data_IF_781104827848
#
_entry.id   IF_781104827848
#
_cell.length_a   1.000
_cell.length_b   1.000
_cell.length_c   1.000
_cell.angle_alpha   90.00
_cell.angle_beta   90.00
_cell.angle_gamma   90.00
#
_symmetry.space_group_name_H-M   'P 1'
#
loop_
_entity.id
_entity.type
_entity.pdbx_description
1 polymer ?
#
# COMPACT_ATOMS: atom_id res chain seq x y z
N UNK A 1 44.25 -2.12 -48.13
CA UNK A 1 43.49 -2.78 -47.51
C UNK A 1 42.71 -2.10 -46.30
N UNK A 2 41.41 -1.22 -46.37
CA UNK A 2 41.23 -0.32 -45.97
C UNK A 2 40.12 -0.96 -44.79
N UNK A 3 40.74 -1.27 -43.53
CA UNK A 3 39.62 -1.73 -42.44
C UNK A 3 38.83 -0.65 -41.68
N UNK A 4 37.34 -0.91 -41.98
CA UNK A 4 36.18 -0.35 -41.50
C UNK A 4 36.02 -0.67 -40.23
N UNK A 5 36.39 0.04 -39.36
CA UNK A 5 36.10 0.21 -37.82
C UNK A 5 34.23 1.02 -38.03
N UNK A 6 33.38 -0.06 -37.80
CA UNK A 6 31.97 0.25 -37.36
C UNK A 6 31.89 0.37 -35.99
N UNK A 7 31.93 1.90 -35.44
CA UNK A 7 31.51 1.56 -33.62
C UNK A 7 29.72 1.51 -34.10
N UNK A 8 28.96 0.80 -33.56
CA UNK A 8 28.11 0.21 -33.14
C UNK A 8 27.87 1.57 -31.87
N UNK A 9 27.57 2.18 -31.41
CA UNK A 9 27.01 3.20 -30.44
C UNK A 9 25.60 2.47 -30.42
N UNK A 10 25.68 1.21 -29.04
CA UNK A 10 24.17 1.37 -28.57
C UNK A 10 23.80 2.64 -27.28
N UNK A 11 22.88 3.04 -28.21
CA UNK A 11 21.91 4.01 -27.24
C UNK A 11 20.96 3.13 -26.32
N UNK A 12 21.50 3.25 -25.17
CA UNK A 12 21.20 2.67 -23.57
C UNK A 12 19.83 3.76 -23.72
N UNK A 13 18.47 3.63 -24.58
CA UNK A 13 17.29 4.53 -23.93
C UNK A 13 16.81 3.60 -22.34
N UNK A 14 17.43 4.53 -21.28
CA UNK A 14 17.05 4.80 -20.65
C UNK A 14 15.47 5.14 -20.36
N UNK A 15 14.79 4.03 -19.96
CA UNK A 15 12.89 3.60 -19.69
C UNK A 15 12.65 5.06 -18.36
N UNK A 16 13.00 5.93 -19.12
CA UNK A 16 12.26 6.74 -17.91
C UNK A 16 11.27 7.90 -18.96
N UNK A 17 10.59 7.00 -19.23
CA UNK A 17 9.22 7.38 -20.16
C UNK A 17 8.40 7.46 -19.51
N UNK A 18 7.72 7.15 -18.22
CA UNK A 18 7.41 7.83 -17.43
C UNK A 18 6.97 8.71 -16.76
N UNK A 19 7.46 9.58 -16.96
CA UNK A 19 8.29 10.96 -15.86
C UNK A 19 7.63 11.98 -16.73
N UNK A 20 7.78 12.01 -17.99
CA UNK A 20 6.92 13.25 -19.04
C UNK A 20 5.87 13.39 -19.40
N UNK A 21 5.19 12.66 -18.77
CA UNK A 21 3.24 12.74 -19.04
C UNK A 21 2.69 13.77 -17.75
N UNK A 22 3.35 14.10 -16.48
CA UNK A 22 3.21 14.24 -15.45
C UNK A 22 3.56 16.00 -15.29
N UNK A 23 3.95 16.56 -16.73
CA UNK A 23 4.50 17.97 -16.68
C UNK A 23 3.47 18.85 -16.26
N UNK A 24 3.88 19.64 -15.36
CA UNK A 24 2.86 21.02 -15.09
C UNK A 24 1.46 20.59 -13.93
N UNK A 25 1.42 18.89 -13.79
CA UNK A 25 0.17 18.44 -13.23
C UNK A 25 0.46 18.90 -11.69
N UNK A 26 -0.02 19.28 -10.80
CA UNK A 26 -0.25 19.84 -9.79
C UNK A 26 -1.35 18.88 -8.81
N UNK A 27 -0.49 18.94 -7.32
CA UNK A 27 -1.45 18.07 -6.06
C UNK A 27 -1.73 19.27 -5.37
N UNK A 28 -3.07 19.35 -5.11
CA UNK A 28 -3.77 20.67 -4.00
C UNK A 28 -4.22 19.38 -2.89
N UNK A 29 -4.17 20.48 -1.59
CA UNK A 29 -4.72 20.32 -0.72
C UNK A 29 -6.00 21.15 -0.15
N UNK A 30 -7.51 20.95 0.09
CA UNK A 30 -8.62 21.92 0.25
C UNK A 30 -8.81 21.42 1.46
N UNK A 31 -8.81 22.32 2.65
CA UNK A 31 -9.66 22.36 3.69
C UNK A 31 -11.43 22.45 3.02
N UNK A 32 -12.20 21.48 4.12
CA UNK A 32 -13.47 21.64 3.63
C UNK A 32 -14.10 21.30 5.49
N UNK A 33 -14.85 22.39 5.22
CA UNK A 33 -15.30 22.77 6.38
C UNK A 33 -16.89 22.20 6.84
N UNK A 34 -17.57 22.24 5.75
CA UNK A 34 -19.09 22.17 5.79
C UNK A 34 -19.27 21.46 4.52
N UNK A 35 -20.73 20.74 4.34
CA UNK A 35 -21.31 19.95 3.28
C UNK A 35 -21.79 20.65 2.14
N UNK A 36 -20.85 22.35 1.74
CA UNK A 36 -21.32 23.05 1.18
C UNK A 36 -19.87 23.23 0.16
N UNK A 37 -19.11 22.97 0.95
CA UNK A 37 -17.32 22.76 0.58
C UNK A 37 -17.30 21.35 -0.39
N UNK A 38 -18.51 20.26 0.12
CA UNK A 38 -18.31 19.01 -0.22
C UNK A 38 -18.87 19.00 -1.63
N UNK A 39 -19.84 19.79 -1.95
CA UNK A 39 -21.15 19.53 -2.92
C UNK A 39 -20.33 20.26 -4.42
N UNK A 40 -19.42 21.08 -3.68
CA UNK A 40 -18.73 22.09 -4.64
C UNK A 40 -17.19 21.04 -5.36
N UNK A 41 -17.01 20.63 -4.56
CA UNK A 41 -15.86 19.57 -5.11
C UNK A 41 -16.63 18.33 -5.71
N UNK A 42 -18.06 18.14 -5.27
CA UNK A 42 -18.40 16.82 -6.02
C UNK A 42 -19.04 17.15 -7.77
N UNK A 43 -19.09 18.85 -7.35
CA UNK A 43 -18.92 19.34 -8.66
C UNK A 43 -18.22 19.14 -9.42
N UNK A 44 -16.71 20.03 -8.80
CA UNK A 44 -15.37 20.31 -9.94
C UNK A 44 -14.88 18.86 -10.49
N UNK A 45 -15.04 17.02 -9.52
CA UNK A 45 -15.12 16.22 -10.19
C UNK A 45 -16.49 15.68 -10.93
N UNK A 46 -17.38 16.13 -11.20
CA UNK A 46 -18.09 15.83 -11.69
C UNK A 46 -17.79 16.14 -13.66
N UNK A 47 -16.90 17.42 -13.62
CA UNK A 47 -16.63 18.33 -15.25
C UNK A 47 -15.09 18.43 -14.97
N UNK A 48 -14.40 18.06 -14.38
CA UNK A 48 -12.72 18.02 -14.35
C UNK A 48 -12.34 16.51 -13.99
N UNK A 49 -11.91 16.43 -14.67
CA UNK A 49 -10.93 14.93 -14.16
C UNK A 49 -9.74 15.09 -12.91
N UNK A 50 -10.58 14.39 -12.24
CA UNK A 50 -9.97 14.45 -10.93
C UNK A 50 -9.46 12.75 -9.69
N UNK A 51 -7.95 13.12 -9.95
CA UNK A 51 -7.15 12.16 -9.12
C UNK A 51 -7.13 12.14 -7.33
N UNK A 52 -8.43 11.37 -6.67
CA UNK A 52 -8.37 11.89 -5.06
C UNK A 52 -6.87 10.65 -5.04
N UNK A 53 -6.60 11.72 -4.00
CA UNK A 53 -5.25 10.83 -3.22
C UNK A 53 -5.59 10.92 -1.92
N UNK A 54 -6.27 11.30 -1.69
CA UNK A 54 -7.00 11.55 0.09
C UNK A 54 -8.15 11.85 0.34
N UNK A 55 -8.60 11.89 0.30
CA UNK A 55 -9.84 10.35 0.75
C UNK A 55 -9.74 9.62 -1.30
N UNK A 56 -9.65 8.46 -0.52
CA UNK A 56 -9.49 7.57 -2.10
C UNK A 56 -10.79 8.44 -3.39
N UNK A 57 -11.91 8.74 -2.78
CA UNK A 57 -12.79 9.37 -3.75
C UNK A 57 -13.86 10.45 -2.51
N UNK A 58 -14.33 10.88 -3.86
CA UNK A 58 -15.27 12.70 -3.11
C UNK A 58 -16.13 11.95 -2.65
N UNK A 59 -16.82 10.97 -2.62
CA UNK A 59 -17.66 9.72 -1.65
C UNK A 59 -17.45 9.55 -0.11
N UNK A 60 -16.06 9.89 -0.09
CA UNK A 60 -15.55 10.00 1.19
C UNK A 60 -15.56 11.19 2.02
N UNK A 61 -15.98 12.34 1.75
CA UNK A 61 -14.91 13.48 2.08
C UNK A 61 -15.74 13.68 3.55
N UNK A 62 -15.33 13.95 4.46
CA UNK A 62 -16.08 14.20 5.41
C UNK A 62 -15.88 16.31 5.64
N UNK A 63 -16.95 16.96 6.65
CA UNK A 63 -16.69 18.36 7.09
C UNK A 63 -15.51 18.59 8.27
N UNK A 64 -14.73 19.10 8.41
CA UNK A 64 -13.82 19.42 8.84
C UNK A 64 -12.16 18.72 8.50
N UNK A 65 -12.39 18.24 7.36
CA UNK A 65 -11.09 17.21 6.68
C UNK A 65 -10.34 18.01 5.67
N UNK A 66 -9.53 17.60 5.49
CA UNK A 66 -8.39 18.05 3.84
C UNK A 66 -8.70 16.97 2.74
N UNK A 67 -8.62 17.70 1.65
CA UNK A 67 -8.97 17.05 0.31
C UNK A 67 -7.35 16.87 -0.33
N UNK A 68 -6.83 15.90 -0.79
CA UNK A 68 -5.67 16.03 -1.42
C UNK A 68 -6.39 15.08 -2.68
N UNK A 69 -5.55 15.86 -3.61
CA UNK A 69 -6.31 15.62 -5.23
C UNK A 69 -4.84 15.97 -6.25
N UNK A 70 -4.62 15.34 -7.30
CA UNK A 70 -4.10 15.36 -8.25
C UNK A 70 -4.83 15.94 -9.57
N UNK A 71 -4.48 16.94 -10.18
CA UNK A 71 -5.46 18.06 -11.25
C UNK A 71 -3.90 17.62 -12.69
N UNK A 72 -4.35 17.70 -14.12
CA UNK A 72 -3.88 17.51 -15.24
C UNK A 72 -3.48 18.60 -15.23
N UNK A 73 -2.55 19.13 -15.77
CA UNK A 73 -1.60 20.56 -16.34
C UNK A 73 -2.90 21.49 -16.91
N UNK A 74 -3.57 20.74 -17.69
CA UNK A 74 -4.77 21.67 -18.70
C UNK A 74 -5.57 22.06 -18.13
N UNK A 75 -5.86 21.45 -16.65
CA UNK A 75 -7.15 21.65 -15.94
C UNK A 75 -6.54 22.34 -14.80
N UNK A 76 -5.72 23.33 -14.82
CA UNK A 76 -5.09 23.95 -13.17
C UNK A 76 -5.24 25.03 -13.64
N UNK A 77 -5.81 25.83 -14.12
CA UNK A 77 -6.25 27.29 -13.80
C UNK A 77 -7.88 27.05 -14.10
N UNK A 78 -8.45 26.39 -14.27
CA UNK A 78 -10.03 25.98 -14.22
C UNK A 78 -9.87 25.35 -12.73
N UNK A 79 -9.74 24.99 -12.14
CA UNK A 79 -9.14 24.24 -10.99
C UNK A 79 -9.06 25.21 -9.78
N UNK A 80 -7.79 25.91 -10.07
CA UNK A 80 -7.39 27.07 -9.10
C UNK A 80 -8.60 28.65 -9.49
N UNK A 81 -9.11 28.71 -10.53
CA UNK A 81 -10.07 29.66 -10.27
C UNK A 81 -11.39 29.56 -9.82
N UNK A 82 -11.72 27.69 -9.87
CA UNK A 82 -12.97 27.41 -9.26
C UNK A 82 -13.16 27.43 -7.91
N UNK A 83 -11.75 27.25 -7.09
CA UNK A 83 -11.18 27.38 -6.00
C UNK A 83 -11.65 28.63 -5.10
N UNK A 84 -10.40 29.50 -6.40
CA UNK A 84 -10.76 31.21 -5.98
C UNK A 84 -12.27 31.75 -5.44
N UNK A 85 -12.97 31.07 -6.58
CA UNK A 85 -14.80 31.89 -6.85
C UNK A 85 -15.54 31.22 -6.01
N UNK A 86 -15.13 30.41 -5.27
CA UNK A 86 -15.98 29.95 -4.17
C UNK A 86 -15.44 30.00 -2.88
N UNK A 87 -13.97 30.50 -2.74
CA UNK A 87 -13.66 31.22 -1.67
C UNK A 87 -13.00 29.75 -0.83
N UNK A 88 -12.67 28.57 -1.73
CA UNK A 88 -12.18 27.59 -0.88
C UNK A 88 -11.04 27.49 -0.17
N UNK A 89 -10.86 27.74 0.95
CA UNK A 89 -8.58 27.70 1.47
C UNK A 89 -8.13 26.53 1.04
N UNK A 90 -7.11 26.37 0.16
CA UNK A 90 -6.32 25.54 -0.11
C UNK A 90 -4.79 26.17 -0.31
N UNK A 91 -3.92 24.95 -0.38
CA UNK A 91 -2.65 24.86 -0.24
C UNK A 91 -2.27 23.94 -2.05
N UNK A 92 -1.13 24.51 -2.33
CA UNK A 92 -0.62 23.13 -3.63
C UNK A 92 0.65 22.63 -2.49
N UNK A 93 0.29 21.39 -2.91
CA UNK A 93 1.14 20.37 -2.52
C UNK A 93 2.94 20.28 -2.68
N UNK A 94 2.10 19.97 -4.23
CA UNK A 94 3.27 19.71 -5.50
C UNK A 94 2.96 20.61 -6.64
N UNK A 95 3.59 21.37 -6.81
CA UNK A 95 3.69 22.64 -8.11
C UNK A 95 4.07 22.16 -9.49
N UNK A 96 4.89 20.61 -9.39
CA UNK A 96 4.99 20.01 -10.66
C UNK A 96 5.76 18.55 -10.38
N UNK A 97 4.03 18.16 -10.24
CA UNK A 97 4.65 16.53 -10.50
C UNK A 97 5.60 15.49 -10.82
N UNK A 98 5.67 15.77 -12.13
CA UNK A 98 6.96 15.62 -12.87
C UNK A 98 8.37 15.35 -11.84
N UNK A 99 8.39 16.66 -11.49
CA UNK A 99 10.30 17.34 -10.74
C UNK A 99 10.17 16.22 -9.79
N UNK A 100 8.92 16.11 -8.69
CA UNK A 100 8.82 15.19 -7.68
C UNK A 100 9.15 13.36 -7.70
N UNK A 101 8.37 13.28 -8.94
CA UNK A 101 8.36 12.01 -9.43
C UNK A 101 10.21 11.57 -9.71
N UNK A 102 10.72 12.46 -10.68
CA UNK A 102 12.34 12.67 -11.17
C UNK A 102 12.89 12.29 -9.44
N UNK A 103 12.94 13.25 -8.94
CA UNK A 103 13.49 13.49 -7.14
C UNK A 103 13.03 12.21 -6.64
N UNK A 104 12.20 11.55 -6.73
CA UNK A 104 11.96 10.25 -6.12
C UNK A 104 13.03 9.03 -6.18
N UNK A 105 13.83 9.04 -7.20
CA UNK A 105 14.73 8.44 -7.62
C UNK A 105 16.08 8.70 -7.01
N UNK A 106 16.51 9.30 -5.64
CA UNK A 106 17.53 9.85 -4.88
C UNK A 106 18.47 9.14 -4.67
N UNK A 107 17.81 7.77 -4.57
CA UNK A 107 19.46 6.95 -3.91
C UNK A 107 20.83 7.01 -4.14
N UNK A 108 21.68 6.85 -3.52
CA UNK A 108 23.20 7.37 -3.72
C UNK A 108 23.82 5.68 -3.81
N UNK A 109 22.69 4.44 -3.73
CA UNK A 109 23.45 3.16 -3.68
C UNK A 109 23.47 3.00 -4.72
N UNK A 110 25.22 2.45 -5.09
CA UNK A 110 25.85 1.82 -6.29
C UNK A 110 25.74 0.68 -6.28
N UNK A 111 24.11 0.13 -6.89
CA UNK A 111 23.92 -1.11 -6.86
C UNK A 111 22.96 -1.27 -8.39
N UNK A 112 23.55 -2.03 -9.33
CA UNK A 112 22.41 -2.21 -10.80
C UNK A 112 21.31 -3.25 -10.47
N UNK A 113 21.31 -4.13 -9.34
CA UNK A 113 20.32 -4.97 -9.13
C UNK A 113 19.46 -4.67 -7.96
N UNK A 114 18.98 -5.31 -7.38
CA UNK A 114 17.90 -5.34 -5.71
C UNK A 114 18.99 -4.81 -4.83
N UNK A 115 18.16 -3.46 -4.59
CA UNK A 115 18.55 -2.80 -3.60
C UNK A 115 17.45 -2.51 -2.39
N UNK A 116 17.49 -2.77 -1.33
CA UNK A 116 16.55 -2.57 0.01
C UNK A 116 16.17 -1.12 0.12
N UNK A 117 17.43 0.14 -0.49
CA UNK A 117 16.77 1.12 -0.14
C UNK A 117 16.81 1.92 -1.39
N UNK A 118 16.21 1.62 -2.57
CA UNK A 118 15.61 1.96 -3.99
C UNK A 118 14.34 0.78 -4.42
N UNK A 119 13.52 1.78 -5.09
CA UNK A 119 12.26 0.57 -5.47
C UNK A 119 12.71 -0.17 -6.60
N UNK A 120 12.59 -1.12 -6.61
CA UNK A 120 12.57 -2.08 -7.14
C UNK A 120 11.25 -2.83 -8.12
N UNK A 121 11.68 -2.92 -9.39
CA UNK A 121 10.78 -3.46 -10.71
C UNK A 121 10.52 -4.91 -9.97
N UNK A 122 9.43 -5.17 -10.73
CA UNK A 122 8.57 -6.68 -10.47
C UNK A 122 9.74 -7.47 -10.51
N UNK A 123 10.37 -7.71 -11.45
CA UNK A 123 11.18 -8.81 -12.32
C UNK A 123 12.44 -9.00 -11.38
N UNK A 124 13.03 -7.54 -10.47
CA UNK A 124 14.08 -7.66 -9.44
C UNK A 124 13.18 -7.89 -8.03
N UNK A 125 12.15 -7.73 -7.67
CA UNK A 125 11.68 -8.48 -6.45
C UNK A 125 11.22 -10.12 -6.41
N UNK A 126 10.85 -9.88 -7.99
CA UNK A 126 10.61 -11.58 -7.71
C UNK A 126 12.15 -13.01 -7.96
N UNK A 127 13.08 -12.23 -8.81
CA UNK A 127 14.24 -12.75 -8.39
C UNK A 127 14.77 -12.58 -7.05
N UNK A 128 14.71 -11.43 -6.35
CA UNK A 128 15.05 -10.87 -5.11
C UNK A 128 14.48 -12.69 -4.22
N UNK A 129 12.95 -12.80 -4.23
CA UNK A 129 12.40 -13.92 -3.23
C UNK A 129 12.68 -15.13 -3.70
N UNK A 130 12.85 -15.25 -4.73
CA UNK A 130 13.98 -16.65 -5.25
C UNK A 130 15.53 -16.94 -4.54
N UNK A 131 16.33 -15.56 -4.27
CA UNK A 131 17.57 -15.47 -3.57
C UNK A 131 17.27 -15.40 -2.74
N UNK A 132 16.71 -14.91 -1.62
CA UNK A 132 16.54 -15.05 -0.55
C UNK A 132 16.18 -16.06 0.49
N UNK A 133 15.54 -16.92 -0.35
CA UNK A 133 15.22 -18.10 -0.27
C UNK A 133 16.02 -19.30 -0.63
N UNK A 134 17.17 -19.34 -1.25
CA UNK A 134 17.66 -20.08 -1.75
C UNK A 134 18.79 -19.95 -0.24
N UNK A 135 19.25 -18.39 -0.28
CA UNK A 135 20.49 -18.40 0.44
C UNK A 135 19.96 -18.36 2.04
N UNK A 136 18.70 -18.49 2.72
CA UNK A 136 18.58 -18.73 3.84
C UNK A 136 17.28 -19.43 4.02
N UNK A 137 17.73 -21.35 3.50
CA UNK A 137 16.82 -22.37 3.80
C UNK A 137 16.49 -22.71 4.76
N UNK A 138 17.38 -22.18 6.12
CA UNK A 138 16.49 -22.72 7.35
C UNK A 138 15.29 -21.80 8.02
N UNK A 139 15.37 -20.58 7.36
CA UNK A 139 14.76 -19.72 8.04
C UNK A 139 13.44 -19.10 6.93
N UNK A 140 13.72 -19.26 5.95
CA UNK A 140 12.40 -19.25 4.73
C UNK A 140 12.38 -19.98 3.95
N UNK A 141 10.91 -20.29 3.03
CA UNK A 141 10.75 -20.90 2.17
C UNK A 141 9.99 -19.83 1.73
N UNK A 142 9.94 -19.89 0.15
CA UNK A 142 8.80 -19.25 -0.92
C UNK A 142 7.89 -20.31 -1.38
N UNK A 143 6.54 -19.77 -1.63
CA UNK A 143 5.47 -20.87 -2.14
C UNK A 143 4.57 -19.81 -3.30
N UNK A 144 4.18 -20.23 -4.37
CA UNK A 144 2.90 -19.22 -4.95
C UNK A 144 1.69 -20.27 -4.33
N UNK A 145 1.09 -18.64 -4.23
CA UNK A 145 -0.42 -18.83 -3.89
C UNK A 145 -1.53 -18.69 -4.62
N UNK A 146 -1.04 -18.33 -5.93
CA UNK A 146 -2.35 -17.91 -7.28
C UNK A 146 -1.35 -17.25 -8.21
N UNK A 147 -2.04 -16.54 -8.87
CA UNK A 147 -1.64 -16.12 -10.25
C UNK A 147 -2.64 -14.71 -10.38
N UNK A 148 -2.08 -13.55 -11.01
CA UNK A 148 -2.79 -12.40 -11.49
C UNK A 148 -3.93 -12.61 -12.36
N UNK A 149 -4.38 -11.48 -12.49
CA UNK A 149 -5.05 -11.26 -13.82
C UNK A 149 -4.12 -11.42 -15.19
N UNK A 150 -3.67 -10.68 -15.54
CA UNK A 150 -2.38 -10.89 -16.74
C UNK A 150 -1.20 -11.92 -16.26
N UNK A 151 -1.44 -13.06 -15.60
CA UNK A 151 -0.79 -14.49 -15.29
C UNK A 151 0.60 -14.06 -14.32
N UNK A 152 0.84 -13.27 -13.63
CA UNK A 152 2.47 -13.42 -12.92
C UNK A 152 1.98 -13.90 -11.74
N UNK A 153 2.77 -14.72 -11.43
CA UNK A 153 2.78 -15.30 -10.23
C UNK A 153 3.31 -14.73 -8.59
N UNK A 154 2.00 -15.38 -8.12
CA UNK A 154 1.98 -14.17 -6.38
C UNK A 154 2.83 -15.53 -5.59
N UNK A 155 3.74 -14.64 -5.15
CA UNK A 155 4.68 -15.41 -4.28
C UNK A 155 4.93 -14.91 -2.78
N UNK A 156 4.42 -16.03 -1.95
CA UNK A 156 4.35 -15.84 -0.67
C UNK A 156 5.55 -16.14 0.41
N UNK A 157 6.34 -15.62 0.94
CA UNK A 157 7.22 -15.64 1.78
C UNK A 157 7.24 -16.24 3.11
N UNK A 158 7.27 -17.21 3.58
CA UNK A 158 7.08 -18.17 4.88
C UNK A 158 8.91 -17.99 5.37
N UNK A 159 8.80 -16.83 6.92
CA UNK A 159 9.81 -16.64 7.55
C UNK A 159 9.41 -16.81 8.90
N UNK A 160 10.59 -17.68 9.32
CA UNK A 160 10.94 -18.16 10.81
C UNK A 160 11.53 -19.57 10.62
N UNK A 161 12.03 -20.22 11.82
CA UNK A 161 12.41 -21.18 12.23
C UNK A 161 11.71 -22.37 11.46
N UNK A 162 11.78 -23.35 10.92
CA UNK A 162 11.41 -24.71 11.37
C UNK A 162 10.46 -25.00 12.36
N UNK A 163 9.39 -25.20 12.51
CA UNK A 163 8.70 -25.99 13.78
C UNK A 163 7.32 -26.66 13.63
N UNK A 164 6.95 -27.35 13.99
CA UNK A 164 5.74 -28.06 14.02
C UNK A 164 4.45 -27.13 14.89
N UNK A 165 3.60 -26.79 14.01
CA UNK A 165 2.04 -25.95 14.84
C UNK A 165 2.17 -24.53 15.23
N UNK A 166 3.18 -24.41 14.59
CA UNK A 166 3.81 -22.79 14.63
C UNK A 166 2.17 -21.40 14.56
N UNK A 167 2.06 -20.84 15.77
CA UNK A 167 1.40 -19.47 15.10
C UNK A 167 1.48 -18.94 13.97
N UNK A 168 1.22 -17.94 13.46
CA UNK A 168 1.36 -17.40 12.18
C UNK A 168 0.85 -16.04 12.32
N UNK A 169 1.85 -14.92 11.69
CA UNK A 169 1.29 -13.46 11.03
C UNK A 169 1.02 -13.46 9.56
N UNK A 170 0.42 -12.95 9.02
CA UNK A 170 0.06 -12.74 7.85
C UNK A 170 0.36 -11.62 7.58
N UNK A 171 1.02 -10.55 6.60
CA UNK A 171 1.53 -9.46 6.44
C UNK A 171 1.92 -9.30 5.14
N UNK A 172 0.62 -8.40 4.29
CA UNK A 172 1.08 -8.16 3.00
C UNK A 172 1.38 -6.88 2.44
N UNK A 173 1.72 -6.82 1.64
CA UNK A 173 2.27 -5.33 0.92
C UNK A 173 1.46 -4.97 -0.45
N UNK A 174 1.95 -3.84 -1.13
CA UNK A 174 1.45 -3.45 -2.84
C UNK A 174 0.21 -3.87 -3.24
N UNK A 175 -1.33 -3.73 -2.60
CA UNK A 175 -2.47 -3.37 -2.35
C UNK A 175 -2.70 -2.82 -3.70
N UNK A 176 -2.31 -1.61 -3.08
CA UNK A 176 -2.58 -0.39 -4.43
C UNK A 176 -1.11 -0.15 -5.33
N UNK A 177 -1.44 0.16 -5.98
CA UNK A 177 0.24 -0.36 -7.43
C UNK A 177 0.82 1.01 -6.74
N UNK A 178 0.17 1.87 -7.15
CA UNK A 178 0.76 3.08 -6.76
C UNK A 178 2.07 3.76 -5.12
N UNK A 179 1.50 3.04 -4.55
CA UNK A 179 2.17 2.69 -2.91
C UNK A 179 3.17 1.64 -2.69
N UNK A 180 4.35 2.30 -3.30
CA UNK A 180 5.50 2.51 -3.47
C UNK A 180 6.49 1.51 -2.50
N UNK A 181 6.34 2.65 -1.33
CA UNK A 181 6.94 2.17 0.13
C UNK A 181 6.56 0.81 0.46
N UNK A 182 5.19 0.74 0.91
CA UNK A 182 4.45 -0.67 0.88
C UNK A 182 5.32 -1.69 0.83
N UNK A 183 5.24 -2.57 -0.76
CA UNK A 183 6.40 -3.47 -1.38
C UNK A 183 7.73 -3.18 -0.99
N UNK A 184 8.59 -2.21 -0.37
CA UNK A 184 9.58 -1.99 -0.12
C UNK A 184 9.96 -2.43 1.44
N UNK A 185 8.82 -1.96 1.86
CA UNK A 185 8.90 -2.25 3.54
C UNK A 185 8.83 -3.92 3.98
N UNK A 186 8.06 -4.71 2.79
CA UNK A 186 8.04 -6.00 2.98
C UNK A 186 9.51 -6.44 2.57
N UNK A 187 10.17 -5.81 1.56
CA UNK A 187 11.88 -6.17 1.53
C UNK A 187 12.39 -6.00 2.89
N UNK A 188 12.19 -5.19 3.14
CA UNK A 188 13.31 -4.44 4.54
C UNK A 188 12.68 -5.85 5.73
N UNK A 189 11.58 -5.94 5.81
CA UNK A 189 10.85 -6.62 7.08
C UNK A 189 12.02 -7.80 6.72
N UNK A 190 12.13 -8.54 5.61
CA UNK A 190 12.55 -9.71 5.35
C UNK A 190 14.03 -9.91 5.67
N UNK A 191 14.69 -8.29 4.75
CA UNK A 191 16.15 -8.35 5.70
C UNK A 191 16.36 -8.13 6.86
N UNK A 192 15.60 -7.59 7.37
CA UNK A 192 15.98 -7.61 8.85
C UNK A 192 15.83 -8.93 9.76
N UNK A 193 14.46 -9.42 9.27
CA UNK A 193 14.72 -10.82 9.68
C UNK A 193 15.57 -11.65 9.49
N UNK A 194 16.57 -11.91 8.45
CA UNK A 194 17.55 -12.53 8.49
C UNK A 194 18.55 -12.23 8.86
N UNK A 195 19.00 -10.85 9.19
CA UNK A 195 20.37 -9.99 9.25
C UNK A 195 20.30 -9.87 10.95
N UNK A 196 19.40 -9.76 11.63
CA UNK A 196 18.96 -9.91 13.01
C UNK A 196 18.70 -11.13 14.04
N UNK A 197 18.23 -12.23 13.30
CA UNK A 197 17.97 -13.72 13.92
C UNK A 197 19.29 -14.19 13.83
N UNK A 198 19.32 -14.80 15.29
CA UNK A 198 20.79 -15.58 16.01
C UNK A 198 21.48 -13.82 16.83
N UNK A 199 21.16 -12.42 16.57
CA UNK A 199 21.58 -11.69 16.76
C UNK A 199 21.06 -10.77 17.77
N UNK A 200 20.03 -10.17 17.71
CA UNK A 200 19.10 -9.71 18.66
C UNK A 200 17.88 -10.87 19.22
N UNK A 201 17.88 -11.05 20.12
CA UNK A 201 17.24 -11.87 21.02
C UNK A 201 15.65 -11.97 20.75
N UNK A 202 15.08 -10.23 20.46
CA UNK A 202 13.43 -9.99 20.26
C UNK A 202 13.18 -11.21 19.26
N UNK A 203 14.22 -10.72 17.90
CA UNK A 203 14.15 -11.16 16.31
C UNK A 203 14.31 -12.60 16.60
N UNK A 204 15.21 -13.32 17.42
CA UNK A 204 15.42 -15.07 17.61
C UNK A 204 14.28 -15.61 18.05
N UNK A 205 13.58 -15.05 19.10
CA UNK A 205 12.29 -15.56 19.89
C UNK A 205 11.05 -15.48 18.71
N UNK A 206 11.26 -14.44 18.17
CA UNK A 206 9.65 -14.04 17.19
C UNK A 206 9.87 -15.23 16.16
N UNK A 207 11.62 -15.61 15.37
CA UNK A 207 11.03 -16.46 14.50
C UNK A 207 11.39 -18.13 14.89
N UNK A 208 11.56 -18.02 16.27
CA UNK A 208 11.52 -19.22 16.90
C UNK A 208 9.85 -19.88 16.90
N UNK A 209 9.27 -19.03 17.41
CA UNK A 209 8.15 -19.11 17.75
C UNK A 209 6.76 -18.55 16.58
N UNK A 210 6.83 -17.78 16.05
CA UNK A 210 6.06 -17.62 15.12
C UNK A 210 6.88 -17.93 13.69
N UNK A 211 5.47 -18.23 12.53
CA UNK A 211 5.97 -17.71 11.08
C UNK A 211 5.07 -16.49 11.37
N UNK A 212 5.80 -15.38 9.77
CA UNK A 212 5.59 -14.71 9.28
C UNK A 212 5.43 -14.94 8.06
N UNK A 213 4.31 -15.12 7.35
CA UNK A 213 3.67 -14.69 5.85
C UNK A 213 3.41 -13.72 5.15
N UNK A 214 5.11 -13.77 4.82
CA UNK A 214 4.93 -12.34 3.60
C UNK A 214 4.64 -11.92 2.41
N UNK A 215 3.83 -11.10 1.65
CA UNK A 215 3.14 -11.09 0.63
C UNK A 215 3.70 -9.79 0.10
N UNK A 216 4.60 -9.68 -0.31
CA UNK A 216 5.73 -8.28 -1.37
C UNK A 216 5.21 -7.19 -2.00
N UNK A 217 4.11 -8.19 -2.79
CA UNK A 217 3.17 -7.56 -3.47
C UNK A 217 2.04 -8.09 -3.95
N UNK A 218 1.00 -8.04 -3.62
CA UNK A 218 -0.71 -8.23 -3.82
C UNK A 218 -0.77 -7.81 -5.27
N UNK A 219 -0.69 -6.98 -5.54
CA UNK A 219 -1.08 -6.54 -7.17
C UNK A 219 -0.03 -6.31 -8.04
N UNK A 220 0.59 -7.57 -8.64
CA UNK A 220 1.89 -7.02 -9.32
C UNK A 220 1.40 -6.95 -10.77
N UNK A 221 0.15 -6.89 -11.15
CA UNK A 221 -0.02 -6.14 -12.85
C UNK A 221 -0.20 -5.08 -12.72
N UNK A 222 -0.75 -4.22 -11.87
CA UNK A 222 -1.05 -2.76 -11.74
C UNK A 222 0.65 -2.62 -11.01
N UNK A 223 0.86 -3.20 -10.33
CA UNK A 223 2.89 -2.39 -9.64
C UNK A 223 3.66 -2.42 -10.79
N UNK A 224 3.29 -3.35 -11.91
CA UNK A 224 4.27 -3.32 -13.23
C UNK A 224 4.22 -2.13 -13.86
N UNK A 225 2.17 -1.61 -14.08
CA UNK A 225 1.86 -0.67 -14.65
C UNK A 225 2.26 0.78 -14.33
N UNK A 226 2.70 0.74 -13.17
CA UNK A 226 3.41 1.88 -12.03
C UNK A 226 4.51 2.02 -13.41
N UNK A 227 5.53 1.02 -13.29
CA UNK A 227 6.80 1.09 -13.90
C UNK A 227 6.84 1.46 -15.28
N UNK A 228 5.37 1.60 -15.83
CA UNK A 228 5.84 0.75 -17.50
C UNK A 228 4.59 1.77 -18.56
N UNK A 229 3.61 2.34 -17.60
CA UNK A 229 2.31 3.38 -18.33
C UNK A 229 1.81 4.29 -17.49
N UNK A 230 1.80 4.06 -16.11
CA UNK A 230 1.16 5.14 -15.06
C UNK A 230 1.54 4.76 -14.22
N UNK A 231 2.08 6.14 -13.37
CA UNK A 231 2.92 6.04 -12.21
C UNK A 231 1.69 6.19 -10.89
N UNK A 232 0.86 6.76 -11.42
CA UNK A 232 -0.53 7.11 -10.25
C UNK A 232 -1.53 5.43 -10.60
N UNK A 233 -1.69 4.91 -11.27
CA UNK A 233 -2.20 3.95 -11.26
C UNK A 233 -2.72 3.29 -9.73
N UNK A 234 -4.04 2.53 -9.55
CA UNK A 234 -3.78 2.05 -7.85
C UNK A 234 -4.71 0.77 -8.36
N UNK A 235 -5.69 0.77 -9.06
CA UNK A 235 -6.51 -0.99 -9.21
C UNK A 235 -5.66 -1.56 -9.98
N UNK A 236 -6.03 -3.21 -9.88
CA UNK A 236 -6.05 -4.20 -10.76
C UNK A 236 -5.65 -4.14 -11.68
N UNK A 237 -5.43 -5.38 -12.72
CA UNK A 237 -5.46 -4.67 -14.39
C UNK A 237 -6.36 -5.30 -14.88
N UNK A 238 -7.49 -6.38 -14.20
CA UNK A 238 -8.66 -7.17 -14.68
C UNK A 238 -9.40 -6.51 -15.77
N UNK A 239 -10.12 -7.06 -16.73
CA UNK A 239 -10.69 -6.59 -18.35
C UNK A 239 -12.13 -7.42 -17.99
N UNK A 240 -13.35 -6.41 -18.33
CA UNK A 240 -14.01 -7.11 -18.48
C UNK A 240 -15.39 -6.68 -19.47
N UNK A 241 -16.02 -7.63 -20.32
CA UNK A 241 -16.09 -7.25 -21.31
C UNK A 241 -17.15 -6.43 -20.99
N UNK A 242 -18.13 -5.28 -21.70
CA UNK A 242 -19.04 -4.52 -21.92
C UNK A 242 -17.92 -3.27 -21.62
N UNK A 243 -17.06 -2.95 -21.16
CA UNK A 243 -16.10 -1.66 -20.97
C UNK A 243 -14.94 -1.59 -21.48
N UNK A 244 -14.73 -0.48 -21.51
CA UNK A 244 -13.26 -0.16 -22.03
C UNK A 244 -12.38 0.49 -20.57
N UNK A 245 -13.02 0.44 -19.47
CA UNK A 245 -12.45 0.37 -18.09
C UNK A 245 -11.56 -0.79 -17.35
N UNK A 246 -10.82 -0.22 -17.17
CA UNK A 246 -9.68 -1.52 -16.12
C UNK A 246 -9.48 -1.69 -14.78
N UNK A 247 -9.19 -2.64 -14.32
CA UNK A 247 -9.03 -3.19 -12.86
C UNK A 247 -10.51 -2.77 -12.00
N UNK A 248 -10.24 -3.22 -10.36
CA UNK A 248 -10.91 -3.18 -9.77
C UNK A 248 -9.67 -2.59 -8.26
N UNK A 249 -10.75 -2.26 -7.51
CA UNK A 249 -9.93 -1.61 -6.37
C UNK A 249 -10.04 -2.63 -5.33
N UNK A 250 -8.63 -3.31 -5.62
CA UNK A 250 -8.26 -5.03 -4.35
C UNK A 250 -8.70 -4.69 -2.84
N UNK A 251 -8.83 -3.49 -2.82
CA UNK A 251 -9.57 -3.13 -1.23
C UNK A 251 -10.75 -2.61 -1.27
N UNK A 252 -11.33 -3.17 -1.99
CA UNK A 252 -12.86 -3.18 -1.89
C UNK A 252 -13.44 -3.87 -2.06
N UNK A 253 -13.03 -5.31 -2.50
CA UNK A 253 -12.87 -6.27 -3.01
C UNK A 253 -12.89 -7.37 -2.03
N UNK A 254 -12.88 -7.79 -0.80
CA UNK A 254 -13.73 -8.99 -0.04
C UNK A 254 -14.90 -8.55 0.47
N UNK A 255 -14.64 -9.85 0.11
CA UNK A 255 -16.26 -10.05 1.42
C UNK A 255 -16.52 -9.57 2.92
N UNK A 256 -16.58 -8.25 2.63
CA UNK A 256 -16.63 -7.56 4.51
C UNK A 256 -17.40 -6.24 4.02
N UNK A 257 -18.79 -6.72 3.84
CA UNK A 257 -20.01 -5.92 3.48
C UNK A 257 -19.57 -5.18 2.11
N UNK A 258 -19.59 -6.03 1.46
CA UNK A 258 -19.35 -5.67 0.19
C UNK A 258 -19.93 -4.89 -1.22
N UNK A 259 -19.26 -3.54 -1.63
CA UNK A 259 -19.40 -2.89 -2.09
C UNK A 259 -21.13 -1.92 -1.45
N UNK A 260 -21.08 -1.66 -0.27
CA UNK A 260 -22.22 -1.40 0.81
C UNK A 260 -21.85 0.09 1.08
N UNK A 261 -20.58 0.87 0.72
CA UNK A 261 -19.98 1.75 1.54
C UNK A 261 -19.35 2.02 0.90
N UNK A 262 -18.87 3.28 0.68
CA UNK A 262 -17.38 3.41 0.02
C UNK A 262 -16.24 3.18 -0.59
N UNK A 263 -17.39 2.78 -1.42
CA UNK A 263 -17.01 1.69 -3.11
C UNK A 263 -18.01 2.52 -4.03
N UNK A 264 -17.49 1.96 -5.32
CA UNK A 264 -18.27 2.67 -6.47
C UNK A 264 -18.66 0.95 -7.31
N UNK A 265 -20.19 0.87 -8.05
CA UNK A 265 -20.26 0.21 -8.89
C UNK A 265 -19.63 0.62 -10.34
N UNK A 266 -18.90 1.66 -10.42
CA UNK A 266 -19.10 2.03 -11.43
C UNK A 266 -17.11 1.64 -11.97
N UNK A 267 -17.43 0.63 -12.96
CA UNK A 267 -16.22 0.26 -13.20
C UNK A 267 -14.62 1.01 -13.74
N UNK A 268 -14.70 2.82 -14.29
CA UNK A 268 -13.98 3.78 -14.30
C UNK A 268 -13.53 4.28 -12.92
N UNK A 269 -14.36 4.14 -12.23
CA UNK A 269 -13.86 4.85 -10.60
C UNK A 269 -13.04 4.05 -10.22
N UNK A 270 -11.92 4.74 -9.36
CA UNK A 270 -10.94 4.82 -8.54
C UNK A 270 -11.28 3.64 -7.70
N UNK A 271 -12.55 3.86 -7.10
CA UNK A 271 -12.48 3.09 -6.18
C UNK A 271 -13.93 1.91 -6.42
N UNK A 272 -13.86 1.51 -7.83
CA UNK A 272 -14.57 0.29 -8.20
C UNK A 272 -14.45 -1.05 -7.58
N UNK A 273 -15.37 -1.59 -6.91
CA UNK A 273 -15.48 -2.59 -5.99
C UNK A 273 -15.39 -4.13 -6.95
N UNK A 274 -15.46 -4.19 -8.15
CA UNK A 274 -15.47 -5.55 -8.87
C UNK A 274 -16.90 -6.13 -8.99
N UNK A 275 -17.36 -7.04 -9.93
CA UNK A 275 -18.49 -7.39 -10.27
C UNK A 275 -18.88 -8.44 -9.10
N UNK A 276 -18.18 -8.99 -8.24
CA UNK A 276 -18.26 -9.70 -6.87
C UNK A 276 -17.46 -9.49 -6.09
N UNK A 277 -18.11 -9.85 -4.74
CA UNK A 277 -16.99 -10.21 -4.20
C UNK A 277 -15.62 -11.64 -4.40
N UNK A 278 -14.50 -10.47 -3.69
CA UNK A 278 -13.20 -11.33 -4.29
C UNK A 278 -13.04 -12.10 -5.55
N UNK A 279 -13.59 -10.98 -6.80
CA UNK A 279 -13.74 -11.17 -7.86
C UNK A 279 -12.23 -11.27 -8.84
N UNK A 280 -11.28 -10.28 -7.88
CA UNK A 280 -9.93 -10.21 -8.22
C UNK A 280 -8.99 -11.86 -8.28
N UNK A 281 -8.39 -12.12 -8.94
CA UNK A 281 -7.35 -13.06 -8.82
C UNK A 281 -6.93 -13.38 -7.88
N UNK A 282 -6.45 -12.50 -7.55
CA UNK A 282 -5.34 -11.50 -6.66
C UNK A 282 -5.65 -11.56 -5.21
N UNK A 283 -6.96 -10.50 -5.02
CA UNK A 283 -7.93 -10.94 -3.90
C UNK A 283 -8.31 -12.44 -3.18
N UNK A 284 -9.04 -12.96 -4.70
CA UNK A 284 -9.12 -14.36 -4.17
C UNK A 284 -7.80 -15.53 -3.61
N UNK A 285 -6.67 -15.27 -4.07
CA UNK A 285 -5.64 -15.98 -3.49
C UNK A 285 -5.18 -15.68 -2.75
N UNK A 286 -5.12 -14.85 -2.27
CA UNK A 286 -5.14 -14.27 -1.21
C UNK A 286 -6.34 -14.69 0.32
N UNK A 287 -7.45 -14.73 -0.01
CA UNK A 287 -8.31 -15.16 0.74
C UNK A 287 -8.43 -16.54 1.02
N UNK A 288 -8.63 -17.20 -0.26
CA UNK A 288 -8.32 -18.66 -0.19
C UNK A 288 -7.01 -19.37 0.81
N UNK A 289 -5.99 -18.33 0.51
CA UNK A 289 -4.45 -19.07 1.60
C UNK A 289 -5.04 -18.55 3.16
N UNK A 290 -5.55 -17.42 3.10
CA UNK A 290 -5.92 -17.50 4.65
C UNK A 290 -6.80 -18.23 5.38
N UNK A 291 -7.95 -18.70 4.43
CA UNK A 291 -8.86 -19.02 4.90
C UNK A 291 -8.30 -20.78 4.84
N UNK A 292 -6.99 -21.42 4.07
CA UNK A 292 -6.47 -22.66 4.27
C UNK A 292 -5.54 -22.45 5.57
N UNK A 293 -5.63 -21.65 6.30
CA UNK A 293 -4.14 -21.62 6.96
C UNK A 293 -5.36 -20.61 8.89
N UNK A 294 -6.11 -20.50 8.59
CA UNK A 294 -7.10 -19.81 9.40
C UNK A 294 -6.91 -20.24 10.91
N UNK A 295 -7.10 -21.87 11.45
CA UNK A 295 -6.06 -21.88 12.53
C UNK A 295 -4.74 -21.64 13.04
N UNK A 296 -3.78 -20.86 12.17
CA UNK A 296 -2.68 -21.21 12.30
C UNK A 296 -2.59 -19.25 12.79
N UNK A 297 -3.12 -18.33 12.20
CA UNK A 297 -2.92 -16.94 11.86
C UNK A 297 -3.74 -16.47 13.03
N UNK A 298 -2.88 -15.57 13.42
CA UNK A 298 -3.60 -15.04 14.98
C UNK A 298 -3.22 -13.19 14.52
N UNK A 299 -2.65 -12.90 13.40
CA UNK A 299 -2.79 -11.70 13.05
C UNK A 299 -2.43 -11.83 11.78
N UNK A 300 -3.40 -10.32 10.77
CA UNK A 300 -3.20 -9.61 9.54
C UNK A 300 -2.79 -8.37 9.71
N UNK A 301 -1.99 -8.34 9.15
CA UNK A 301 -0.82 -6.94 9.09
C UNK A 301 -1.04 -5.73 7.38
N UNK A 302 -1.78 -5.58 7.06
CA UNK A 302 -1.88 -4.82 5.57
C UNK A 302 -1.21 -3.69 5.33
N UNK A 303 -0.29 -3.42 4.76
CA UNK A 303 0.70 -2.45 4.54
C UNK A 303 0.32 -1.52 2.83
N UNK A 304 0.20 -0.07 3.62
CA UNK A 304 0.00 0.82 2.62
C UNK A 304 0.15 2.19 3.15
N UNK A 305 -0.03 2.97 1.83
CA UNK A 305 0.68 4.41 2.10
C UNK A 305 -0.36 5.59 1.17
N UNK A 306 -0.75 6.32 2.05
CA UNK A 306 -0.13 7.44 2.73
C UNK A 306 -0.79 8.03 4.15
N UNK A 307 -0.41 8.21 5.26
CA UNK A 307 -1.02 9.04 5.75
C UNK A 307 -0.31 8.83 7.66
N UNK A 308 0.61 8.25 7.77
CA UNK A 308 0.97 7.68 8.98
C UNK A 308 -0.05 7.46 9.49
N UNK A 309 -0.91 6.25 9.77
CA UNK A 309 -2.19 5.80 10.39
C UNK A 309 -1.88 4.59 11.10
N UNK A 310 -2.35 3.97 11.85
CA UNK A 310 -2.56 2.41 12.27
C UNK A 310 -3.57 2.07 12.43
N UNK A 311 -5.03 1.47 11.69
CA UNK A 311 -5.93 1.47 11.28
C UNK A 311 -6.01 -0.01 11.79
N UNK A 312 -7.64 -0.20 12.51
CA UNK A 312 -8.17 -1.20 12.82
C UNK A 312 -9.28 -1.28 12.66
N UNK A 313 -10.20 -2.76 12.33
CA UNK A 313 -11.60 -2.81 12.11
C UNK A 313 -12.69 -2.17 13.36
N UNK A 314 -13.76 -1.45 12.86
CA UNK A 314 -14.35 -1.70 10.99
C UNK A 314 -14.18 -0.56 10.81
N UNK A 315 -13.90 -1.00 9.23
CA UNK A 315 -13.96 0.63 8.11
C UNK A 315 -15.64 0.08 7.54
N UNK A 316 -16.14 -1.02 6.93
CA UNK A 316 -17.66 -1.24 6.72
C UNK A 316 -18.66 -0.50 7.35
N UNK A 317 -18.82 -0.83 8.98
CA UNK A 317 -19.91 -0.20 9.51
C UNK A 317 -19.09 0.72 10.84
N UNK A 318 -20.04 1.70 11.36
CA UNK A 318 -19.73 2.12 12.43
C UNK A 318 -19.65 1.23 13.64
N UNK A 319 -20.33 0.07 13.50
CA UNK A 319 -19.65 -0.89 15.35
C UNK A 319 -18.29 -1.06 15.39
N UNK A 320 -17.50 -1.03 16.54
CA UNK A 320 -16.58 -1.54 17.39
C UNK A 320 -16.70 -2.92 17.38
N UNK A 321 -15.30 -3.65 16.84
CA UNK A 321 -15.19 -4.92 17.55
C UNK A 321 -15.11 -5.24 18.92
N UNK A 322 -15.65 -7.05 19.21
CA UNK A 322 -15.39 -6.87 20.57
C UNK A 322 -14.48 -6.48 21.94
N UNK A 323 -13.14 -6.90 20.65
CA UNK A 323 -11.71 -7.22 21.79
C UNK A 323 -11.43 -5.09 21.06
N UNK A 324 -11.98 -4.24 20.81
CA UNK A 324 -12.16 -3.02 20.57
C UNK A 324 -11.00 -2.56 21.46
N UNK A 325 -11.00 -2.14 22.83
CA UNK A 325 -10.41 -1.89 23.64
C UNK A 325 -9.06 -2.07 23.73
N UNK A 326 -8.80 -3.67 23.31
CA UNK A 326 -7.75 -4.20 23.73
C UNK A 326 -6.83 -3.62 22.06
N UNK A 327 -6.80 -3.68 20.91
CA UNK A 327 -6.63 -2.93 20.04
C UNK A 327 -6.04 -1.77 19.57
N UNK A 328 -7.24 -1.03 20.54
CA UNK A 328 -6.73 0.42 20.75
C UNK A 328 -5.45 0.80 21.49
N UNK A 329 -5.52 -0.11 22.35
CA UNK A 329 -4.73 -0.17 23.54
C UNK A 329 -2.81 -0.59 22.61
N UNK A 330 -3.01 -1.57 22.05
CA UNK A 330 -2.48 -2.19 21.64
C UNK A 330 -1.40 -1.24 20.47
N UNK A 331 -2.70 -0.63 19.81
CA UNK A 331 -2.36 0.20 19.20
C UNK A 331 -1.51 2.23 19.01
N UNK A 332 -2.10 2.51 19.95
CA UNK A 332 -1.26 3.30 21.08
C UNK A 332 -0.01 3.00 21.44
N UNK A 333 0.34 1.70 22.41
CA UNK A 333 1.38 1.33 22.34
C UNK A 333 2.39 1.45 20.95
N UNK A 334 1.91 0.53 20.37
CA UNK A 334 2.75 0.23 18.70
C UNK A 334 3.03 1.44 18.08
N UNK A 335 2.37 2.26 17.93
CA UNK A 335 2.76 3.50 17.24
C UNK A 335 3.81 4.90 18.40
N UNK A 336 3.14 4.25 19.54
CA UNK A 336 4.30 4.60 20.81
C UNK A 336 5.76 4.36 20.26
N UNK A 337 5.86 3.25 20.08
CA UNK A 337 7.03 2.46 19.70
C UNK A 337 7.64 3.11 18.48
N UNK A 338 6.80 3.20 17.42
CA UNK A 338 7.60 3.60 16.11
C UNK A 338 7.65 4.86 16.51
N UNK A 339 7.43 6.08 17.17
CA UNK A 339 8.00 7.08 17.37
C UNK A 339 9.29 7.51 17.62
N UNK A 340 9.69 6.69 18.63
CA UNK A 340 11.04 6.41 19.47
C UNK A 340 11.87 6.42 18.69
N UNK A 341 12.29 6.66 17.38
CA UNK A 341 13.44 6.49 16.12
C UNK A 341 13.39 7.61 16.16
N UNK A 342 11.99 7.76 15.04
CA UNK A 342 12.20 9.13 14.22
C UNK A 342 11.20 10.19 14.48
N UNK A 343 10.84 10.22 15.60
CA UNK A 343 9.79 11.14 16.04
C UNK A 343 8.43 11.11 15.12
N UNK A 344 8.25 10.37 14.27
CA UNK A 344 7.18 10.40 13.31
C UNK A 344 6.12 9.86 13.84
N UNK A 345 5.14 10.90 13.53
CA UNK A 345 3.67 10.98 14.26
C UNK A 345 2.54 9.96 13.50
N UNK A 346 1.99 8.73 14.25
CA UNK A 346 1.14 8.40 13.54
C UNK A 346 -0.17 8.85 14.13
N UNK A 347 -1.51 8.19 13.79
CA UNK A 347 -3.20 8.50 14.16
C UNK A 347 -3.14 7.07 14.46
N UNK A 348 -3.99 6.24 14.73
CA UNK A 348 -5.08 5.23 15.16
C UNK A 348 -5.98 5.37 15.62
N UNK A 349 -6.83 4.55 15.32
CA UNK A 349 -8.63 4.12 15.37
C UNK A 349 -9.15 3.12 14.82
N UNK A 350 -10.19 3.18 14.88
CA UNK A 350 -11.34 2.50 14.03
C UNK A 350 -11.06 2.90 12.80
N UNK A 351 -11.22 2.38 11.36
CA UNK A 351 -11.27 2.53 10.35
C UNK A 351 -12.02 3.96 10.23
N UNK A 352 -13.57 3.73 10.32
CA UNK A 352 -14.50 4.19 9.68
C UNK A 352 -14.47 5.34 10.76
N UNK A 353 -14.24 5.57 11.90
CA UNK A 353 -13.87 7.04 12.54
C UNK A 353 -12.80 7.80 12.20
N UNK A 354 -11.69 6.58 11.94
CA UNK A 354 -10.49 7.55 11.70
C UNK A 354 -10.15 8.39 10.33
N UNK A 355 -10.29 7.60 9.82
CA UNK A 355 -10.31 8.08 8.19
C UNK A 355 -11.44 7.80 7.34
N UNK A 356 -12.28 7.08 7.32
CA UNK A 356 -14.16 6.90 7.06
C UNK A 356 -14.45 5.67 6.48
N UNK A 357 -16.35 5.34 5.94
CA UNK A 357 -16.26 4.30 6.21
C UNK A 357 -16.41 3.74 4.73
N UNK A 358 -15.46 2.63 4.48
CA UNK A 358 -15.30 1.85 3.21
C UNK A 358 -15.44 0.29 3.46
N UNK A 359 -16.12 -0.32 2.65
CA UNK A 359 -16.72 -1.46 2.81
C UNK A 359 -15.37 -2.73 1.63
N UNK A 360 -15.77 -3.73 2.27
CA UNK A 360 -14.81 -4.43 1.51
C UNK A 360 -12.70 -4.71 1.18
N UNK A 361 -12.51 -4.24 2.66
CA UNK A 361 -11.18 -4.00 3.19
C UNK A 361 -11.12 -5.65 3.32
N UNK A 362 -10.00 -5.72 3.46
CA UNK A 362 -9.11 -6.90 3.68
C UNK A 362 -8.74 -7.30 4.75
N UNK A 363 -8.73 -5.68 5.74
CA UNK A 363 -8.61 -6.14 7.32
C UNK A 363 -10.01 -6.38 8.43
N UNK A 364 -11.09 -5.67 7.62
CA UNK A 364 -12.42 -5.68 8.13
C UNK A 364 -12.74 -7.36 7.90
N UNK A 365 -12.31 -8.41 6.61
CA UNK A 365 -12.80 -9.54 6.34
C UNK A 365 -11.82 -10.36 7.29
N UNK A 366 -10.56 -10.25 7.59
CA UNK A 366 -9.69 -10.92 7.99
C UNK A 366 -10.04 -11.38 9.58
N UNK A 367 -10.89 -9.90 10.18
CA UNK A 367 -11.06 -10.05 11.70
C UNK A 367 -12.53 -10.86 11.77
N UNK A 368 -13.71 -10.59 10.28
CA UNK A 368 -14.67 -11.25 10.44
C UNK A 368 -14.39 -13.34 10.69
N UNK A 369 -13.30 -13.32 9.85
CA UNK A 369 -13.02 -14.40 9.84
C UNK A 369 -12.26 -15.31 10.87
N UNK A 370 -12.18 -14.03 12.53
CA UNK A 370 -11.79 -14.39 13.54
C UNK A 370 -10.08 -14.30 13.63
N UNK A 371 -9.73 -13.63 12.47
CA UNK A 371 -8.03 -13.01 13.45
C UNK A 371 -8.50 -11.83 13.93
N UNK A 372 -7.97 -12.13 15.30
CA UNK A 372 -8.46 -11.09 16.45
C UNK A 372 -7.43 -9.47 16.49
N UNK A 373 -6.41 -9.76 16.14
CA UNK A 373 -5.61 -8.86 15.15
C UNK A 373 -5.20 -8.27 13.85
N UNK A 374 -6.01 -7.21 13.93
CA UNK A 374 -6.29 -7.51 12.03
C UNK A 374 -5.87 -5.59 12.22
N UNK A 375 -4.59 -5.37 11.44
CA UNK A 375 -4.28 -3.74 11.28
C UNK A 375 -4.36 -3.69 9.67
N UNK A 376 -4.45 -2.44 9.98
CA UNK A 376 -3.81 -1.58 8.54
C UNK A 376 -2.73 -0.68 8.68
N UNK A 377 -1.99 -0.32 8.11
CA UNK A 377 -0.54 0.75 8.29
C UNK A 377 -0.38 1.79 7.29
N UNK A 378 -0.88 2.63 7.37
CA UNK A 378 -0.87 3.70 6.10
C UNK A 378 0.49 4.35 6.52
N UNK A 379 1.56 4.38 5.27
CA UNK A 379 2.96 4.13 6.13
C UNK A 379 3.23 6.25 5.83
N UNK A 380 4.61 6.51 5.70
CA UNK A 380 4.96 7.88 5.41
C UNK A 380 4.58 8.02 4.11
N UNK A 381 4.13 9.15 3.75
CA UNK A 381 3.77 10.55 4.60
C UNK A 381 2.79 11.42 4.86
N UNK A 382 2.55 13.03 4.68
CA UNK A 382 1.23 13.45 5.10
C UNK A 382 1.23 14.07 4.01
N UNK A 383 1.71 13.98 2.66
CA UNK A 383 1.32 14.52 1.17
C UNK A 383 1.91 15.48 0.39
N UNK A 384 3.24 15.36 1.36
CA UNK A 384 4.24 16.33 0.85
C UNK A 384 4.62 15.62 -0.42
N UNK A 385 5.12 14.39 -0.63
CA UNK A 385 5.26 13.62 -1.39
C UNK A 385 4.30 12.57 -1.53
N UNK A 386 3.43 12.28 -0.73
CA UNK A 386 2.36 11.28 -1.09
C UNK A 386 2.68 10.11 -1.80
N UNK A 387 2.71 9.77 -2.71
CA UNK A 387 2.84 8.48 -3.27
C UNK A 387 4.21 8.75 -4.06
N UNK A 388 4.71 9.52 -4.23
CA UNK A 388 5.95 9.96 -4.43
C UNK A 388 7.30 9.87 -3.14
N UNK A 389 7.14 9.70 -2.79
CA UNK A 389 8.26 9.16 -1.08
C UNK A 389 9.03 9.36 -2.30
N UNK A 390 10.63 9.80 -1.65
CA UNK A 390 12.06 9.50 -2.16
C UNK A 390 12.32 8.33 -1.66
N UNK A 391 13.61 7.81 -2.61
CA UNK A 391 14.05 6.54 -2.09
C UNK A 391 14.71 6.89 -0.68
N UNK A 392 15.57 8.13 -0.31
CA UNK A 392 16.26 8.37 0.92
C UNK A 392 15.26 8.14 2.28
N UNK A 393 14.05 8.22 2.02
CA UNK A 393 13.11 8.48 3.01
C UNK A 393 12.99 6.44 3.25
N UNK A 394 12.75 5.43 2.23
CA UNK A 394 12.57 4.13 2.56
C UNK A 394 13.56 3.61 3.77
N UNK A 395 14.52 3.75 3.95
CA UNK A 395 15.36 3.61 5.37
C UNK A 395 14.50 3.82 6.80
N UNK A 396 14.53 5.04 6.79
CA UNK A 396 13.92 5.45 8.11
C UNK A 396 12.39 5.35 7.74
N UNK A 397 11.87 5.06 7.08
CA UNK A 397 10.51 4.35 7.43
C UNK A 397 10.48 3.12 7.08
N UNK A 398 10.89 2.43 6.93
CA UNK A 398 11.10 0.85 7.00
C UNK A 398 11.78 0.47 8.60
N UNK A 399 12.81 1.72 9.16
CA UNK A 399 13.59 1.12 10.44
C UNK A 399 12.62 1.41 11.74
N UNK A 400 11.40 2.34 11.38
CA UNK A 400 10.30 3.07 12.64
C UNK A 400 9.34 1.91 12.09
N UNK A 401 8.79 1.67 11.46
CA UNK A 401 7.77 0.57 11.21
C UNK A 401 8.43 -1.03 11.54
N UNK A 402 9.74 -1.12 11.59
CA UNK A 402 10.07 -2.68 12.06
C UNK A 402 9.82 -2.73 13.36
N UNK A 403 10.11 -1.09 14.12
CA UNK A 403 9.95 -1.10 15.84
C UNK A 403 8.21 -1.35 15.92
N UNK A 404 7.33 -1.20 15.41
CA UNK A 404 6.31 -1.37 15.25
C UNK A 404 5.50 -2.75 15.28
N UNK A 405 6.05 -3.37 13.54
CA UNK A 405 5.88 -4.89 13.73
C UNK A 405 6.54 -5.93 14.49
N UNK A 406 7.83 -5.26 15.24
CA UNK A 406 8.36 -6.28 16.34
C UNK A 406 7.37 -6.15 17.63
N UNK A 407 6.82 -4.86 18.16
CA UNK A 407 5.79 -4.28 18.87
C UNK A 407 4.83 -5.14 19.24
N UNK A 408 4.53 -5.27 18.12
CA UNK A 408 2.80 -5.92 17.83
C UNK A 408 2.85 -7.40 17.91
N UNK A 409 4.27 -8.31 17.18
CA UNK A 409 4.15 -9.39 16.91
C UNK A 409 4.55 -10.04 18.40
N UNK A 410 5.23 -9.39 19.37
CA UNK A 410 5.34 -9.70 20.75
C UNK A 410 4.17 -9.65 21.51
N UNK A 411 3.51 -8.73 21.49
CA UNK A 411 2.20 -8.54 22.04
C UNK A 411 1.23 -9.88 21.32
N UNK A 412 0.85 -10.48 20.34
CA UNK A 412 0.17 -11.61 19.70
C UNK A 412 1.36 -12.60 19.86
N UNK A 413 2.04 -12.85 20.60
CA UNK A 413 3.13 -14.35 20.79
C UNK A 413 2.30 -14.10 22.56
N UNK A 414 2.14 -13.39 22.97
CA UNK A 414 1.52 -13.51 24.45
C UNK A 414 0.40 -13.20 24.68
N UNK A 415 -0.44 -13.71 23.86
CA UNK A 415 -1.90 -12.89 23.44
C UNK A 415 -2.10 -14.20 22.47
N UNK A 416 -1.86 -15.06 22.59
CA UNK A 416 -2.07 -16.75 21.51
C UNK A 416 -3.70 -16.83 22.02
N UNK A 417 -4.28 -17.63 21.05
CA UNK A 417 -5.85 -18.50 20.95
C UNK A 417 -5.65 -19.20 20.37
#
# INVERSE_FOLDING_TARGET
>A
MLMFLLLVTLALASSHHSGEHFEGEKVFRVNVEDENHINLLRKLASTTQIDFWKPDSVTQIKPHTTVDFRVKAEDIFTVEDFLEQNELKYEVLISNLRSVLEGQFDSQVRSTGHSYEKYNKWETIEAWTQQVTRENPGLISRRAIGTTFEGRTMYLLKVGKAGPNKPAIFMDCGFHAREWISPAFCQWFVREAIRTYGQEIHMTELLDKLDFYVLPVVNIDGYVYTWTKNRMWRKTRSTQAGTTCIGTDPNRNFDAGWCKIGASRRPCDETYCGPAAESEKETKALANFIRSNLSSIKAYLTIHSYSQMMLYPYSYDYKLTENNAELNALAKATIKELATLHGTKYTYGPGATTIYPAAGGSDDWAYDQGIKYSFTFELRDKGRYGFALPESQIRPTCEETMLAIKYLARYVLRHLY
#
